data_IF_400968594492
#
_entry.id   IF_400968594492
#
_cell.length_a   1.000
_cell.length_b   1.000
_cell.length_c   1.000
_cell.angle_alpha   90.00
_cell.angle_beta   90.00
_cell.angle_gamma   90.00
#
_symmetry.space_group_name_H-M   'P 1'
#
loop_
_entity.id
_entity.type
_entity.pdbx_description
1 polymer ?
#
# COMPACT_ATOMS: atom_id res chain seq x y z
N UNK A 1 14.48 4.28 -12.50
CA UNK A 1 13.03 4.59 -12.24
C UNK A 1 11.88 3.91 -14.00
N UNK A 2 12.33 5.25 -14.66
CA UNK A 2 11.66 4.63 -15.88
C UNK A 2 11.17 2.75 -16.29
N UNK A 3 12.55 2.62 -16.35
CA UNK A 3 12.52 1.19 -16.94
C UNK A 3 11.79 0.24 -15.61
N UNK A 4 12.24 0.73 -14.24
CA UNK A 4 11.39 -0.26 -13.77
C UNK A 4 9.75 -0.19 -13.22
N UNK A 5 9.47 1.18 -13.71
CA UNK A 5 7.86 1.44 -14.28
C UNK A 5 7.67 0.41 -15.04
N UNK A 6 8.62 0.45 -15.96
CA UNK A 6 8.22 -0.16 -17.58
C UNK A 6 7.78 -1.39 -17.59
N UNK A 7 8.75 -2.10 -16.85
CA UNK A 7 8.69 -3.32 -15.85
C UNK A 7 7.15 -3.97 -15.45
N UNK A 8 6.89 -2.87 -14.74
CA UNK A 8 5.48 -3.27 -13.89
C UNK A 8 4.22 -3.05 -14.72
N UNK A 9 4.46 -2.57 -15.62
CA UNK A 9 3.26 -2.26 -16.57
C UNK A 9 3.43 -3.11 -17.52
N UNK A 10 4.36 -3.41 -18.09
CA UNK A 10 4.35 -5.01 -18.91
C UNK A 10 4.00 -6.10 -18.31
N UNK A 11 4.00 -6.63 -16.81
CA UNK A 11 3.83 -7.40 -16.28
C UNK A 11 4.93 -8.36 -15.86
N UNK A 12 6.04 -7.95 -16.24
CA UNK A 12 7.38 -8.42 -15.96
C UNK A 12 8.23 -8.28 -14.64
N UNK A 13 7.59 -7.18 -14.36
CA UNK A 13 8.30 -7.04 -12.46
C UNK A 13 6.59 -7.00 -11.82
N UNK A 14 6.49 -7.25 -10.62
CA UNK A 14 5.52 -7.12 -9.93
C UNK A 14 5.21 -5.73 -9.05
N UNK A 15 6.87 -5.44 -9.12
CA UNK A 15 6.73 -4.17 -8.12
C UNK A 15 7.82 -2.78 -9.03
N UNK A 16 7.55 -2.23 -8.41
CA UNK A 16 9.08 -1.16 -8.50
C UNK A 16 9.08 -0.31 -7.14
N UNK A 17 10.29 -0.26 -6.87
CA UNK A 17 10.47 0.31 -5.49
C UNK A 17 11.21 1.60 -5.47
N UNK A 18 10.97 2.71 -4.61
CA UNK A 18 12.08 4.02 -4.64
C UNK A 18 12.03 4.52 -3.58
N UNK A 19 13.17 4.93 -3.13
CA UNK A 19 13.33 5.44 -2.03
C UNK A 19 13.27 6.83 -1.70
N UNK A 20 13.57 7.79 -0.75
CA UNK A 20 13.36 9.17 -0.50
C UNK A 20 14.19 9.93 -1.34
N UNK A 21 15.24 9.44 -1.66
CA UNK A 21 16.16 10.01 -2.52
C UNK A 21 16.37 9.99 -3.98
N UNK A 22 15.17 9.16 -4.57
CA UNK A 22 14.77 8.91 -5.60
C UNK A 22 15.29 7.57 -6.01
N UNK A 23 16.40 7.43 -5.27
CA UNK A 23 17.10 5.36 -5.54
C UNK A 23 16.30 4.56 -5.99
N UNK A 24 16.82 4.07 -7.07
CA UNK A 24 16.18 2.49 -7.39
C UNK A 24 16.55 1.30 -6.39
N UNK A 25 15.53 1.21 -5.15
CA UNK A 25 15.33 -0.08 -4.52
C UNK A 25 15.58 -1.31 -4.90
N UNK A 26 16.29 -2.07 -4.40
CA UNK A 26 15.68 -3.75 -4.73
C UNK A 26 14.65 -4.17 -3.64
N UNK A 27 13.20 -4.56 -4.09
CA UNK A 27 12.45 -4.66 -2.93
C UNK A 27 12.50 -5.70 -2.26
N UNK A 28 13.62 -7.19 -2.44
CA UNK A 28 14.46 -8.35 -1.23
C UNK A 28 14.95 -7.46 -0.69
N UNK A 29 15.75 -6.48 -0.53
CA UNK A 29 16.96 -6.44 0.32
C UNK A 29 16.12 -4.99 1.11
N UNK A 30 15.03 -4.07 0.46
CA UNK A 30 14.72 -3.01 1.02
C UNK A 30 14.02 -3.18 2.24
N UNK A 31 13.17 -4.58 1.74
CA UNK A 31 11.95 -4.81 2.88
C UNK A 31 12.55 -6.25 3.83
N UNK A 32 13.95 -6.76 3.67
CA UNK A 32 14.20 -8.15 4.45
C UNK A 32 14.67 -7.80 6.47
N UNK A 33 13.96 -8.59 6.63
CA UNK A 33 13.84 -7.72 8.23
C UNK A 33 13.41 -7.07 8.52
N UNK A 34 12.88 -6.31 8.09
CA UNK A 34 11.88 -4.96 8.32
C UNK A 34 10.62 -5.16 8.53
N UNK A 35 9.98 -5.14 9.85
CA UNK A 35 8.46 -4.43 9.84
C UNK A 35 7.86 -3.53 8.92
N UNK A 36 6.93 -4.36 8.08
CA UNK A 36 6.62 -3.29 6.88
C UNK A 36 5.35 -2.60 7.55
N UNK A 37 5.08 -1.03 7.35
CA UNK A 37 4.04 -0.90 7.02
C UNK A 37 3.51 0.10 5.86
N UNK A 38 2.47 -0.14 5.03
CA UNK A 38 2.08 0.21 4.05
C UNK A 38 0.81 1.08 4.11
N UNK A 39 0.76 1.91 3.24
CA UNK A 39 -0.32 2.83 2.94
C UNK A 39 -0.60 2.83 1.73
N UNK A 40 -1.86 2.44 1.19
CA UNK A 40 -2.17 2.43 -0.21
C UNK A 40 -3.25 3.55 -0.39
N UNK A 41 -2.89 4.08 -1.54
CA UNK A 41 -3.41 5.60 -2.14
C UNK A 41 -3.35 5.93 -3.34
N UNK A 42 -3.97 7.20 -4.11
CA UNK A 42 -3.75 7.53 -5.09
C UNK A 42 -2.91 8.13 -5.01
N UNK A 43 -2.34 9.38 -3.96
CA UNK A 43 -2.15 10.51 -3.64
C UNK A 43 -2.20 11.46 -4.85
N UNK A 44 -3.10 11.63 -5.34
CA UNK A 44 -3.62 13.11 -6.84
C UNK A 44 -3.94 14.45 -5.78
N UNK A 45 -2.99 15.44 -5.18
CA UNK A 45 -1.57 14.92 -4.39
C UNK A 45 -1.93 14.02 -3.08
N UNK A 46 -0.56 13.60 -2.39
CA UNK A 46 -0.50 13.49 -0.89
C UNK A 46 -1.19 14.61 -0.21
N UNK A 47 -1.55 14.22 0.59
CA UNK A 47 -2.66 15.57 1.54
C UNK A 47 -1.88 15.40 2.51
N UNK A 48 -2.32 15.96 3.81
CA UNK A 48 -1.98 15.62 5.44
C UNK A 48 -2.78 14.83 5.83
N UNK A 49 -4.21 14.41 5.08
CA UNK A 49 -4.38 13.24 5.64
C UNK A 49 -4.35 11.77 5.88
N UNK A 50 -3.36 11.24 4.26
CA UNK A 50 -2.19 10.83 4.26
C UNK A 50 -1.61 10.35 5.09
N UNK A 51 -0.61 11.57 5.36
CA UNK A 51 0.39 11.60 6.63
C UNK A 51 -0.02 11.17 7.98
N UNK A 52 -1.07 11.93 8.18
CA UNK A 52 -1.74 11.68 9.45
C UNK A 52 -2.22 10.17 9.71
N UNK A 53 -2.38 9.67 8.64
CA UNK A 53 -3.19 7.78 8.35
C UNK A 53 -1.85 7.40 9.21
N UNK A 54 -0.59 7.39 8.01
CA UNK A 54 -0.09 6.50 8.59
C UNK A 54 0.89 6.49 9.49
N UNK A 55 1.26 8.01 10.27
CA UNK A 55 1.33 8.16 11.32
C UNK A 55 1.03 7.80 12.52
N UNK A 56 -0.59 8.06 12.69
CA UNK A 56 -1.55 6.67 13.74
C UNK A 56 -1.53 5.51 13.45
N UNK A 57 -0.89 5.05 12.24
CA UNK A 57 -1.06 4.04 12.23
C UNK A 57 0.48 3.19 12.81
N UNK A 58 1.35 3.70 12.57
CA UNK A 58 2.74 4.01 12.78
C UNK A 58 2.93 4.04 14.29
N UNK A 59 2.66 4.89 14.90
CA UNK A 59 2.40 5.04 16.30
C UNK A 59 1.96 2.97 17.16
N UNK A 60 0.75 3.02 16.64
CA UNK A 60 -0.21 1.85 17.22
C UNK A 60 0.88 0.43 16.76
N UNK A 61 1.51 0.38 15.40
CA UNK A 61 1.93 -0.66 15.18
C UNK A 61 3.65 -0.50 15.89
N UNK A 62 4.45 -0.07 15.70
CA UNK A 62 5.06 0.33 17.12
C UNK A 62 4.90 -0.54 18.10
N UNK A 63 3.76 -0.04 18.95
CA UNK A 63 3.29 -0.39 19.99
C UNK A 63 3.36 -1.79 19.83
N UNK A 64 2.63 -2.62 18.82
CA UNK A 64 2.93 -4.43 18.72
C UNK A 64 3.83 -4.56 19.39
N UNK A 65 4.00 -5.95 20.41
CA UNK A 65 5.15 -6.42 20.99
C UNK A 65 5.70 -7.32 19.35
N UNK A 66 5.03 -7.60 19.08
CA UNK A 66 5.77 -7.82 17.58
C UNK A 66 6.63 -7.33 16.86
N UNK A 67 6.38 -6.04 16.68
CA UNK A 67 7.23 -4.95 16.11
C UNK A 67 7.89 -4.62 17.07
N UNK A 68 8.57 -4.38 18.47
CA UNK A 68 9.37 -4.26 19.29
C UNK A 68 11.01 -4.46 19.00
N UNK A 69 11.60 -3.50 18.92
CA UNK A 69 13.25 -3.90 18.66
C UNK A 69 13.25 -4.41 16.89
N UNK A 70 12.49 -4.10 16.08
CA UNK A 70 12.17 -4.48 15.08
C UNK A 70 12.72 -2.97 14.07
N UNK A 71 13.68 -3.09 12.86
CA UNK A 71 13.36 -1.61 12.38
C UNK A 71 11.78 -1.67 11.54
N UNK A 72 11.63 -0.58 11.35
CA UNK A 72 10.41 -0.42 11.06
C UNK A 72 10.07 0.23 9.64
N UNK A 73 9.88 -0.43 8.52
CA UNK A 73 9.76 0.89 7.00
C UNK A 73 8.15 1.24 7.03
N UNK A 74 8.22 2.22 7.51
CA UNK A 74 6.85 3.38 6.69
C UNK A 74 7.08 3.46 5.02
N UNK A 75 6.06 2.61 4.32
CA UNK A 75 5.70 3.15 2.78
C UNK A 75 4.69 3.58 2.23
N UNK A 76 4.33 4.17 1.27
CA UNK A 76 3.34 4.54 0.38
C UNK A 76 3.23 3.31 -0.57
N UNK A 77 2.16 2.83 -1.16
CA UNK A 77 2.04 2.47 -1.88
C UNK A 77 0.82 2.96 -3.39
N UNK A 78 1.55 3.33 -4.57
CA UNK A 78 0.60 3.53 -5.94
C UNK A 78 0.45 2.10 -6.46
N UNK A 79 -0.71 1.79 -6.53
CA UNK A 79 -1.30 0.93 -7.92
C UNK A 79 -1.42 1.36 -8.97
N UNK A 80 -1.02 0.70 -9.74
CA UNK A 80 -0.95 0.77 -11.53
C UNK A 80 -2.54 0.59 -11.53
N UNK A 81 -3.62 0.34 -11.08
CA UNK A 81 -5.10 0.77 -11.29
C UNK A 81 -5.41 2.45 -10.92
N UNK A 82 -5.06 2.70 -9.84
CA UNK A 82 -5.39 3.98 -9.32
C UNK A 82 -4.86 5.00 -10.55
N UNK A 83 -4.12 4.62 -11.83
CA UNK A 83 -3.92 5.10 -12.34
C UNK A 83 -4.88 5.33 -13.43
N UNK A 84 -5.37 4.17 -13.94
CA UNK A 84 -6.48 3.81 -14.79
C UNK A 84 -7.78 4.51 -14.67
N UNK A 85 -8.18 5.25 -13.51
CA UNK A 85 -9.30 5.51 -13.30
C UNK A 85 -9.25 7.12 -13.61
N UNK A 86 -7.77 7.44 -14.35
CA UNK A 86 -8.22 9.11 -15.37
C UNK A 86 -8.27 8.84 -16.72
N UNK A 87 -8.39 7.55 -17.07
CA UNK A 87 -8.52 7.01 -18.83
C UNK A 87 -7.53 6.09 -19.09
N UNK A 88 -8.11 5.49 -20.62
CA UNK A 88 -6.64 4.19 -21.04
C UNK A 88 -5.64 4.00 -20.61
N UNK A 89 -4.71 5.30 -21.03
CA UNK A 89 -3.58 5.47 -20.83
C UNK A 89 -2.84 5.68 -19.64
N UNK A 90 -1.98 4.94 -19.43
CA UNK A 90 -0.90 5.13 -18.05
C UNK A 90 -0.04 6.66 -18.26
N UNK A 91 -0.43 8.05 -17.99
CA UNK A 91 0.12 8.62 -17.90
C UNK A 91 1.31 8.35 -16.51
N UNK A 92 2.58 8.37 -17.57
CA UNK A 92 3.98 7.95 -17.41
C UNK A 92 4.53 9.05 -15.89
N UNK A 93 4.18 10.57 -16.59
CA UNK A 93 4.29 11.42 -16.16
C UNK A 93 4.12 11.75 -14.63
N UNK A 94 2.62 11.44 -14.96
CA UNK A 94 1.78 12.02 -13.52
C UNK A 94 2.14 10.92 -12.36
N UNK A 95 2.62 10.19 -12.94
CA UNK A 95 2.93 8.82 -11.98
C UNK A 95 4.12 8.89 -11.20
N UNK A 96 5.22 9.64 -12.22
CA UNK A 96 6.37 9.75 -11.87
C UNK A 96 6.37 10.74 -10.67
N UNK A 97 5.47 12.31 -11.04
CA UNK A 97 5.35 12.73 -10.14
C UNK A 97 5.10 12.70 -8.96
N UNK A 98 3.62 11.72 -8.52
CA UNK A 98 3.55 11.76 -7.38
C UNK A 98 4.17 10.57 -6.40
N UNK A 99 5.24 9.87 -7.40
CA UNK A 99 6.12 9.39 -6.31
C UNK A 99 7.27 10.43 -6.26
N UNK A 100 7.59 10.68 -7.09
CA UNK A 100 8.17 12.29 -6.41
C UNK A 100 8.34 13.24 -5.19
N UNK A 101 6.69 13.40 -5.55
CA UNK A 101 6.17 14.30 -4.16
C UNK A 101 6.25 13.55 -2.89
N UNK A 102 5.87 11.96 -2.88
CA UNK A 102 5.92 11.20 -1.68
C UNK A 102 7.37 11.42 -1.50
N UNK A 103 8.50 11.06 -2.36
CA UNK A 103 10.07 11.35 -2.10
C UNK A 103 10.44 12.04 -1.25
N UNK A 104 10.28 13.46 -1.91
CA UNK A 104 10.54 14.91 -1.64
C UNK A 104 9.57 14.91 0.08
N UNK A 105 8.79 14.30 0.02
CA UNK A 105 8.10 13.95 1.95
C UNK A 105 9.10 13.26 2.66
N UNK A 106 9.98 12.74 1.91
CA UNK A 106 10.95 11.52 3.15
C UNK A 106 10.72 10.30 2.56
N UNK A 107 9.69 9.75 1.25
CA UNK A 107 8.60 8.82 2.05
C UNK A 107 9.62 7.56 0.96
N UNK A 108 9.59 6.10 1.00
CA UNK A 108 9.62 5.37 0.73
C UNK A 108 8.24 4.90 -0.41
N UNK A 109 8.47 5.17 -1.83
CA UNK A 109 7.01 4.61 -2.28
C UNK A 109 7.25 3.23 -3.30
N UNK A 110 6.55 2.41 -2.71
CA UNK A 110 5.82 0.92 -3.99
C UNK A 110 5.35 1.02 -5.05
N UNK A 111 5.30 0.58 -6.21
CA UNK A 111 4.70 0.75 -6.86
C UNK A 111 4.34 -0.92 -7.54
N UNK A 112 2.98 -1.07 -7.72
CA UNK A 112 3.00 -2.40 -7.72
C UNK A 112 1.52 -2.67 -8.99
N UNK A 113 1.55 -3.58 -9.34
CA UNK A 113 0.10 -4.08 -10.41
C UNK A 113 -1.08 -4.89 -9.24
N UNK A 114 -0.38 -5.14 -8.02
CA UNK A 114 -1.35 -5.61 -7.45
C UNK A 114 -2.60 -4.87 -7.05
N UNK A 115 -3.83 -5.48 -7.64
CA UNK A 115 -5.36 -4.79 -6.93
C UNK A 115 -5.72 -4.94 -5.80
N UNK A 116 -5.35 -6.33 -5.39
CA UNK A 116 -6.42 -6.83 -4.53
C UNK A 116 -5.07 -7.13 -3.24
N UNK A 117 -5.70 -6.55 -2.27
CA UNK A 117 -4.98 -6.63 -1.09
C UNK A 117 -4.01 -7.76 -0.55
N UNK A 118 -4.95 -8.69 -0.71
CA UNK A 118 -4.15 -9.93 -0.45
C UNK A 118 -3.27 -10.44 -1.22
N UNK A 119 -2.67 -9.45 -2.88
CA UNK A 119 -1.22 -9.90 -3.52
C UNK A 119 -0.64 -9.00 -2.40
N UNK A 120 -0.67 -8.18 -2.32
CA UNK A 120 0.22 -7.10 -2.01
C UNK A 120 1.07 -7.68 -0.65
N UNK A 121 0.12 -8.11 0.24
CA UNK A 121 0.44 -9.45 1.66
C UNK A 121 1.15 -10.56 1.31
N UNK A 122 0.64 -10.91 0.33
CA UNK A 122 1.36 -12.16 -0.36
C UNK A 122 2.95 -11.78 -0.69
N UNK A 123 2.87 -10.67 -1.46
CA UNK A 123 4.32 -9.97 -1.91
C UNK A 123 5.45 -9.87 -1.32
N UNK A 124 4.99 -8.67 -0.15
CA UNK A 124 5.58 -8.58 0.88
C UNK A 124 5.87 -10.03 2.17
N UNK A 125 5.10 -10.59 2.33
CA UNK A 125 5.18 -12.35 3.28
C UNK A 125 6.29 -12.85 2.61
N UNK A 126 6.60 -12.55 1.54
CA UNK A 126 7.75 -13.89 0.71
C UNK A 126 8.87 -12.72 0.65
N UNK A 127 9.14 -11.39 1.43
CA UNK A 127 10.66 -10.84 1.60
C UNK A 127 10.52 -10.77 2.55
N UNK A 128 9.98 -10.34 3.65
CA UNK A 128 10.45 -10.45 5.27
C UNK A 128 9.44 -11.18 5.64
N UNK A 129 9.83 -11.52 7.43
CA UNK A 129 9.16 -12.26 8.21
C UNK A 129 8.99 -11.96 9.04
N UNK A 130 8.95 -10.50 9.31
CA UNK A 130 8.75 -9.64 10.63
C UNK A 130 6.94 -9.11 10.25
N UNK A 131 6.22 -8.67 11.47
CA UNK A 131 4.83 -8.31 11.06
C UNK A 131 4.88 -7.17 9.78
N UNK A 132 3.61 -6.94 9.55
CA UNK A 132 3.01 -6.56 8.38
C UNK A 132 1.63 -5.61 8.39
N UNK A 133 1.58 -4.72 8.42
CA UNK A 133 0.70 -3.72 8.39
C UNK A 133 0.25 -3.15 7.22
N UNK A 134 -1.24 -2.70 7.30
CA UNK A 134 -1.57 -2.11 5.47
C UNK A 134 -2.61 -0.99 6.49
N UNK A 135 -2.25 -0.18 6.01
CA UNK A 135 -3.16 1.65 6.38
C UNK A 135 -4.41 1.92 5.73
N UNK A 136 -5.04 2.12 5.40
CA UNK A 136 -6.52 2.45 4.65
C UNK A 136 -7.51 2.93 5.62
N UNK A 137 -8.25 3.74 4.84
CA UNK A 137 -9.71 4.27 5.31
C UNK A 137 -10.79 3.73 5.30
N UNK A 138 -11.69 4.10 5.79
CA UNK A 138 -13.29 3.24 5.79
C UNK A 138 -13.85 3.01 4.41
N UNK A 139 -13.56 4.28 3.13
CA UNK A 139 -14.35 3.49 1.71
C UNK A 139 -12.87 3.14 1.33
N UNK A 140 -11.72 2.40 1.60
CA UNK A 140 -11.39 1.45 0.67
C UNK A 140 -11.54 0.48 1.49
N UNK A 141 -11.90 0.22 2.98
CA UNK A 141 -11.88 -1.09 3.57
C UNK A 141 -13.57 -1.39 3.18
N UNK A 142 -14.36 -0.59 3.42
CA UNK A 142 -15.90 -0.57 2.41
C UNK A 142 -15.45 -1.60 0.81
N UNK A 143 -14.62 -0.97 0.27
CA UNK A 143 -14.11 -1.70 -1.24
C UNK A 143 -13.79 -3.16 -1.22
N UNK A 144 -13.11 -3.32 0.19
CA UNK A 144 -12.21 -4.48 0.56
C UNK A 144 -13.35 -5.82 0.90
N UNK A 145 -14.91 -5.26 0.93
CA UNK A 145 -15.60 -6.37 1.33
C UNK A 145 -16.55 -7.02 0.14
N UNK A 146 -16.67 -5.69 -1.22
CA UNK A 146 -16.89 -6.06 -2.35
C UNK A 146 -16.47 -6.90 -3.43
N UNK A 147 -17.47 -8.32 -2.90
CA UNK A 147 -17.26 -9.68 -3.78
C UNK A 147 -16.77 -9.63 -5.44
N UNK A 148 -17.39 -8.39 -6.12
CA UNK A 148 -17.20 -8.44 -7.50
C UNK A 148 -15.53 -8.71 -7.65
N UNK A 149 -14.65 -8.14 -6.84
CA UNK A 149 -13.55 -8.04 -7.32
C UNK A 149 -12.71 -9.70 -6.48
N UNK A 150 -13.27 -10.74 -6.38
CA UNK A 150 -12.83 -11.96 -5.72
C UNK A 150 -13.48 -12.92 -6.93
N UNK A 151 -14.40 -12.67 -8.21
CA UNK A 151 -14.94 -13.75 -8.90
C UNK A 151 -14.07 -15.08 -9.25
N UNK A 152 -13.14 -14.46 -9.40
CA UNK A 152 -11.57 -15.39 -9.49
C UNK A 152 -10.86 -16.23 -8.64
N UNK A 153 -11.26 -16.33 -7.49
CA UNK A 153 -11.25 -17.35 -6.32
C UNK A 153 -12.05 -18.00 -6.28
N UNK A 154 -11.36 -19.93 -6.39
CA UNK A 154 -12.75 -20.64 -6.22
C UNK A 154 -13.46 -20.41 -4.54
N UNK A 155 -12.67 -20.20 -3.93
CA UNK A 155 -13.48 -19.72 -2.50
C UNK A 155 -13.75 -18.59 -2.00
N UNK A 156 -13.99 -17.20 -3.37
CA UNK A 156 -14.22 -15.59 -3.08
C UNK A 156 -13.71 -14.91 -2.45
N UNK A 157 -14.42 -14.13 -1.74
CA UNK A 157 -14.08 -13.29 -0.81
C UNK A 157 -13.72 -13.68 0.41
N UNK A 158 -13.89 -15.11 1.15
CA UNK A 158 -13.20 -15.63 2.45
C UNK A 158 -12.17 -16.37 2.21
N UNK A 159 -11.98 -16.80 0.72
CA UNK A 159 -10.38 -17.09 0.53
C UNK A 159 -9.25 -16.01 0.51
N UNK A 160 -9.82 -14.47 -0.24
CA UNK A 160 -9.20 -13.44 -0.23
C UNK A 160 -9.01 -13.04 1.47
N UNK A 161 -9.72 -13.01 2.02
CA UNK A 161 -9.19 -12.68 3.57
C UNK A 161 -8.92 -13.43 4.55
N UNK A 162 -8.73 -15.31 3.85
CA UNK A 162 -7.47 -16.04 4.57
C UNK A 162 -6.49 -15.51 4.21
N UNK A 163 -6.09 -15.15 3.23
CA UNK A 163 -4.82 -15.05 2.09
C UNK A 163 -4.58 -13.89 3.21
N UNK A 164 -5.47 -12.53 2.93
CA UNK A 164 -4.72 -10.93 3.65
C UNK A 164 -4.55 -11.22 4.67
N UNK A 165 -4.98 -12.23 5.59
CA UNK A 165 -4.49 -12.22 7.11
C UNK A 165 -3.74 -12.92 7.40
N UNK A 166 -2.98 -14.14 6.71
CA UNK A 166 -1.85 -14.97 6.58
C UNK A 166 -1.21 -14.43 7.62
N UNK A 167 -0.16 -14.66 8.32
CA UNK A 167 0.82 -14.09 9.14
C UNK A 167 0.57 -12.98 9.92
N UNK A 168 -0.58 -13.05 10.36
CA UNK A 168 -1.40 -12.36 12.01
C UNK A 168 -0.93 -10.59 10.72
N UNK A 169 -1.19 -10.08 9.76
CA UNK A 169 -0.94 -8.98 9.31
C UNK A 169 -2.13 -8.35 10.09
N UNK A 170 -2.34 -6.75 10.06
CA UNK A 170 -2.91 -6.02 10.69
C UNK A 170 -3.46 -5.42 9.75
N UNK A 171 -4.73 -4.50 9.61
CA UNK A 171 -5.17 -3.11 8.93
C UNK A 171 -5.44 -2.57 9.92
N UNK A 172 -4.91 -1.53 9.35
CA UNK A 172 -5.10 -0.19 10.23
C UNK A 172 -6.02 0.76 9.90
N UNK A 173 -7.44 1.29 9.95
CA UNK A 173 -8.53 1.53 9.24
C UNK A 173 -8.56 2.87 10.29
N UNK A 174 -8.36 3.78 9.35
CA UNK A 174 -8.44 5.34 9.85
C UNK A 174 -9.82 5.70 9.25
N UNK A 175 -10.92 6.31 10.36
CA UNK A 175 -12.11 6.61 10.53
C UNK A 175 -12.31 7.74 9.17
N UNK A 176 -13.44 7.69 9.03
CA UNK A 176 -14.53 8.78 7.99
C UNK A 176 -15.02 9.74 8.87
N UNK A 177 -14.84 11.09 8.34
CA UNK A 177 -15.71 12.32 9.06
C UNK A 177 -16.40 12.82 7.35
N UNK A 178 -17.77 12.39 7.77
CA UNK A 178 -18.65 12.84 6.52
C UNK A 178 -18.97 14.29 6.41
N UNK A 179 -18.31 14.84 5.45
CA UNK A 179 -18.30 16.49 5.42
C UNK A 179 -19.78 17.10 4.92
N UNK A 180 -20.74 16.58 4.82
CA UNK A 180 -22.25 17.25 4.93
C UNK A 180 -22.26 17.71 6.64
N UNK A 181 -22.42 16.01 6.71
CA UNK A 181 -23.04 15.48 8.20
C UNK A 181 -22.31 15.88 9.59
N UNK A 182 -21.30 16.31 9.18
CA UNK A 182 -20.08 15.88 10.62
C UNK A 182 -19.94 14.46 11.32
N UNK A 183 -20.48 13.54 10.77
CA UNK A 183 -20.99 11.92 11.03
C UNK A 183 -19.11 11.14 11.13
N UNK A 184 -19.09 10.69 12.03
CA UNK A 184 -18.04 9.73 12.06
C UNK A 184 -18.01 8.82 12.39
N UNK A 185 -17.62 8.06 11.23
CA UNK A 185 -17.09 6.51 10.95
C UNK A 185 -15.86 5.80 10.99
N UNK A 186 -16.23 4.80 11.82
CA UNK A 186 -14.81 4.74 12.97
C UNK A 186 -15.25 2.86 12.75
#
# INVERSE_FOLDING_TARGET
RLISLKLVQLGLSGVAMFGANHEVLQPSEALYKKAVLVERGSFRPPTHVNFDMLQCALEKFKADPAVEGKEVLPLFELTMRNLLAGGDDIDRRDFLARADLLAACGMTVLISDYFEYYRLAAYLAWRTKERIGIVLGVPSLTELFEEKYYTQLPGGILESFGRLFKNDLKLYVYPLRDAATGNLTT
#
